data_IF_709042757982
#
_entry.id   IF_709042757982
#
_cell.length_a   1.000
_cell.length_b   1.000
_cell.length_c   1.000
_cell.angle_alpha   90.00
_cell.angle_beta   90.00
_cell.angle_gamma   90.00
#
_symmetry.space_group_name_H-M   'P 1'
#
loop_
_entity.id
_entity.type
_entity.pdbx_description
1 polymer ?
#
# COMPACT_ATOMS: atom_id res chain seq x y z
N UNK A 1 -73.25 -25.64 25.49
CA UNK A 1 -72.25 -24.73 25.89
C UNK A 1 -70.56 -25.49 25.57
N UNK A 2 -69.85 -26.35 25.74
CA UNK A 2 -69.02 -27.31 25.70
C UNK A 2 -68.55 -27.27 24.34
N UNK A 3 -69.07 -27.35 22.94
CA UNK A 3 -68.43 -27.39 21.64
C UNK A 3 -67.89 -25.94 21.40
N UNK A 4 -68.19 -24.89 21.87
CA UNK A 4 -67.81 -23.81 21.51
C UNK A 4 -66.49 -23.62 22.25
N UNK A 5 -66.20 -23.84 23.29
CA UNK A 5 -64.97 -23.36 23.96
C UNK A 5 -63.45 -24.33 23.16
N UNK A 6 -64.17 -25.15 22.47
CA UNK A 6 -63.35 -26.65 22.23
C UNK A 6 -62.60 -25.77 20.84
N UNK A 7 -63.56 -24.94 20.06
CA UNK A 7 -63.19 -24.65 18.62
C UNK A 7 -62.22 -23.17 18.73
N UNK A 8 -62.23 -22.79 19.90
CA UNK A 8 -61.79 -21.51 20.16
C UNK A 8 -59.76 -21.71 20.30
N UNK A 9 -60.16 -22.40 21.56
CA UNK A 9 -58.76 -23.14 21.80
C UNK A 9 -57.78 -23.82 20.91
N UNK A 10 -58.28 -24.34 19.10
CA UNK A 10 -57.84 -24.58 18.57
C UNK A 10 -56.98 -24.05 17.97
N UNK A 11 -58.09 -22.71 17.14
CA UNK A 11 -57.80 -21.70 16.95
C UNK A 11 -56.81 -20.65 17.46
N UNK A 12 -56.71 -20.07 18.73
CA UNK A 12 -55.89 -19.58 19.15
C UNK A 12 -54.58 -20.49 19.54
N UNK A 13 -54.51 -21.77 19.29
CA UNK A 13 -53.42 -23.22 19.18
C UNK A 13 -52.49 -22.23 17.91
N UNK A 14 -53.61 -22.60 17.17
CA UNK A 14 -52.39 -22.51 15.54
C UNK A 14 -52.13 -21.09 15.22
N UNK A 15 -52.56 -19.92 16.03
CA UNK A 15 -52.42 -18.56 15.90
C UNK A 15 -50.94 -18.75 16.20
N UNK A 16 -50.74 -19.54 17.48
CA UNK A 16 -49.89 -19.19 18.16
C UNK A 16 -49.03 -19.64 17.76
N UNK A 17 -49.37 -20.62 17.05
CA UNK A 17 -47.92 -21.59 16.15
C UNK A 17 -47.69 -21.08 14.69
N UNK A 18 -48.58 -20.43 14.35
CA UNK A 18 -48.09 -19.66 12.93
C UNK A 18 -47.21 -18.27 13.28
N UNK A 19 -47.36 -17.12 14.82
CA UNK A 19 -46.66 -16.45 14.61
C UNK A 19 -45.35 -16.57 15.09
N UNK A 20 -45.21 -17.77 16.10
CA UNK A 20 -44.06 -18.82 16.27
C UNK A 20 -42.78 -19.22 14.61
N UNK A 21 -43.58 -20.13 14.09
CA UNK A 21 -42.92 -20.15 12.56
C UNK A 21 -42.05 -19.08 11.90
N UNK A 22 -43.67 -18.23 11.86
CA UNK A 22 -43.07 -16.74 11.33
C UNK A 22 -41.68 -15.99 12.13
N UNK A 23 -41.80 -16.02 13.34
CA UNK A 23 -40.24 -15.57 14.43
C UNK A 23 -39.21 -16.20 14.22
N UNK A 24 -39.06 -17.62 14.03
CA UNK A 24 -38.73 -18.79 13.82
C UNK A 24 -37.86 -18.55 12.41
N UNK A 25 -38.63 -17.97 11.57
CA UNK A 25 -37.77 -17.71 9.83
C UNK A 25 -37.66 -16.60 9.84
N UNK A 26 -38.29 -15.54 10.50
CA UNK A 26 -37.23 -14.28 10.36
C UNK A 26 -36.16 -14.07 11.14
N UNK A 27 -36.26 -15.00 12.23
CA UNK A 27 -34.83 -15.07 12.98
C UNK A 27 -33.72 -15.64 12.20
N UNK A 28 -34.35 -16.66 11.27
CA UNK A 28 -32.75 -17.44 10.81
C UNK A 28 -32.48 -16.43 9.07
N UNK A 29 -33.68 -16.22 8.59
CA UNK A 29 -33.39 -14.98 7.54
C UNK A 29 -32.48 -13.96 8.25
N UNK A 30 -32.60 -13.10 9.27
CA UNK A 30 -31.73 -12.18 9.68
C UNK A 30 -30.12 -13.21 10.05
N UNK A 31 -30.37 -14.24 10.89
CA UNK A 31 -29.09 -15.09 10.91
C UNK A 31 -28.38 -15.45 9.50
N UNK A 32 -28.85 -15.49 8.41
CA UNK A 32 -28.41 -15.77 7.08
C UNK A 32 -28.08 -14.73 6.27
N UNK A 33 -28.66 -13.79 6.30
CA UNK A 33 -28.04 -12.59 5.90
C UNK A 33 -26.87 -11.87 7.04
N UNK A 34 -26.86 -11.99 8.26
CA UNK A 34 -26.17 -11.91 8.63
C UNK A 34 -24.34 -12.29 8.90
N UNK A 35 -24.32 -13.71 8.48
CA UNK A 35 -23.92 -14.50 8.20
C UNK A 35 -23.63 -14.20 6.84
N UNK A 36 -23.76 -13.89 5.44
CA UNK A 36 -24.08 -13.97 4.32
C UNK A 36 -23.07 -12.29 4.48
N UNK A 37 -23.71 -11.14 5.66
CA UNK A 37 -22.79 -9.95 5.57
C UNK A 37 -21.76 -10.34 5.86
N UNK A 38 -20.85 -10.78 7.14
CA UNK A 38 -19.67 -11.09 7.81
C UNK A 38 -18.98 -12.18 7.14
N UNK A 39 -19.14 -12.95 5.60
CA UNK A 39 -18.01 -13.97 5.16
C UNK A 39 -17.84 -12.71 3.98
N UNK A 40 -16.46 -12.84 3.75
CA UNK A 40 -15.79 -11.86 3.01
C UNK A 40 -15.41 -12.85 1.96
N UNK A 41 -15.81 -13.14 0.69
CA UNK A 41 -15.36 -14.29 -0.63
C UNK A 41 -14.08 -13.36 -1.40
N UNK A 42 -12.90 -14.20 -0.61
CA UNK A 42 -12.08 -13.52 -2.10
C UNK A 42 -12.67 -13.50 -3.13
N UNK A 43 -11.49 -12.79 -4.00
CA UNK A 43 -12.10 -12.21 -5.54
C UNK A 43 -11.52 -13.50 -5.84
N UNK A 44 -12.22 -14.14 -7.04
CA UNK A 44 -11.52 -15.47 -8.03
C UNK A 44 -10.36 -14.74 -8.56
N UNK A 45 -9.59 -15.61 -8.89
CA UNK A 45 -8.29 -15.76 -9.96
C UNK A 45 -8.58 -15.12 -11.65
N UNK A 46 -8.41 -14.07 -11.74
CA UNK A 46 -8.83 -13.81 -13.24
C UNK A 46 -8.01 -15.08 -14.12
N UNK A 47 -8.31 -15.08 -15.44
CA UNK A 47 -8.06 -15.72 -16.61
C UNK A 47 -6.83 -14.60 -17.34
N UNK A 48 -6.68 -14.11 -16.86
CA UNK A 48 -5.07 -12.88 -17.00
C UNK A 48 -5.30 -11.88 -16.52
N UNK A 49 -4.11 -10.66 -16.49
CA UNK A 49 -4.32 -9.68 -15.75
C UNK A 49 -3.13 -9.14 -16.75
N UNK A 50 -3.29 -7.82 -16.93
CA UNK A 50 -2.09 -6.52 -17.60
C UNK A 50 -1.39 -6.28 -16.04
N UNK A 51 -0.21 -6.51 -16.18
CA UNK A 51 1.54 -5.54 -15.00
C UNK A 51 2.14 -5.11 -15.56
N UNK A 52 1.94 -3.57 -15.77
CA UNK A 52 3.23 -2.61 -16.10
C UNK A 52 3.39 -2.66 -17.35
N UNK A 53 2.61 -3.09 -17.93
CA UNK A 53 2.06 -3.23 -19.69
C UNK A 53 2.13 -5.11 -20.38
N UNK A 54 2.45 -6.05 -19.19
CA UNK A 54 2.75 -7.74 -19.79
C UNK A 54 1.90 -7.92 -19.21
N UNK A 55 1.04 -8.75 -20.25
CA UNK A 55 -0.32 -10.03 -20.05
C UNK A 55 0.48 -11.31 -19.23
N UNK A 56 -0.16 -11.29 -18.15
CA UNK A 56 0.31 -12.69 -17.46
C UNK A 56 -0.77 -13.36 -17.47
N UNK A 57 -0.63 -15.01 -17.78
CA UNK A 57 -2.33 -15.94 -17.99
C UNK A 57 -2.09 -16.83 -16.72
N UNK A 58 -3.42 -17.06 -15.77
CA UNK A 58 -3.52 -18.05 -15.07
C UNK A 58 -3.99 -19.00 -15.53
N UNK A 59 -4.14 -19.59 -16.86
CA UNK A 59 -3.88 -20.85 -17.31
C UNK A 59 -3.68 -22.10 -16.96
N UNK A 60 -2.10 -22.06 -16.07
CA UNK A 60 -1.38 -22.60 -15.33
C UNK A 60 -1.66 -22.52 -13.84
N UNK A 61 -2.26 -24.44 -13.76
CA UNK A 61 -2.55 -25.03 -12.35
C UNK A 61 -1.68 -24.14 -10.88
N UNK A 62 -0.46 -24.03 -11.45
CA UNK A 62 0.88 -23.28 -10.22
C UNK A 62 0.66 -21.94 -9.92
N UNK A 63 0.28 -21.40 -11.02
CA UNK A 63 0.51 -19.90 -11.27
C UNK A 63 -0.87 -19.71 -10.31
N UNK A 64 -1.94 -20.28 -10.80
CA UNK A 64 -3.66 -19.67 -10.49
C UNK A 64 -3.64 -20.30 -9.09
N UNK A 65 -2.96 -21.12 -8.34
CA UNK A 65 -2.84 -21.29 -6.94
C UNK A 65 -2.18 -20.59 -6.13
N UNK A 66 -0.59 -19.89 -6.76
CA UNK A 66 -0.06 -19.07 -6.05
C UNK A 66 -1.09 -17.67 -6.32
N UNK A 67 -1.64 -17.01 -7.07
CA UNK A 67 -2.28 -15.61 -7.18
C UNK A 67 -3.73 -16.09 -6.32
N UNK A 68 -4.47 -17.10 -6.22
CA UNK A 68 -5.58 -17.53 -5.71
C UNK A 68 -5.34 -17.59 -3.88
N UNK A 69 -3.81 -17.75 -3.34
CA UNK A 69 -3.23 -17.57 -2.23
C UNK A 69 -3.31 -16.28 -1.72
N UNK A 70 -2.49 -15.32 -2.77
CA UNK A 70 -2.14 -13.99 -2.35
C UNK A 70 -3.64 -13.37 -2.25
N UNK A 71 -4.90 -13.30 -3.00
CA UNK A 71 -6.09 -12.66 -3.34
C UNK A 71 -7.20 -13.25 -1.82
N UNK A 72 -6.55 -14.52 -1.22
CA UNK A 72 -7.18 -15.03 0.31
C UNK A 72 -6.23 -14.22 1.02
N UNK A 73 -4.91 -13.88 1.09
CA UNK A 73 -4.40 -13.17 2.10
C UNK A 73 -4.78 -11.69 1.92
N UNK A 74 -4.67 -11.11 1.27
CA UNK A 74 -5.17 -9.65 1.02
C UNK A 74 -6.71 -9.50 1.87
N UNK A 75 -7.54 -10.56 1.40
CA UNK A 75 -9.06 -10.50 2.04
C UNK A 75 -8.99 -10.57 3.21
N UNK A 76 -8.42 -11.16 3.68
CA UNK A 76 -8.28 -11.49 5.22
C UNK A 76 -7.29 -10.25 5.88
N UNK A 77 -6.57 -10.26 5.08
CA UNK A 77 -5.18 -8.95 6.35
C UNK A 77 -5.75 -7.88 6.65
N UNK A 78 -7.01 -7.49 7.14
CA UNK A 78 -8.30 -6.40 6.85
C UNK A 78 -7.05 -4.72 7.57
N UNK A 79 -6.48 -5.16 8.54
CA UNK A 79 -5.79 -3.88 8.73
C UNK A 79 -4.80 -3.26 7.72
N UNK A 80 -3.68 -4.17 7.32
CA UNK A 80 -3.21 -4.11 6.29
C UNK A 80 -3.81 -3.28 4.99
N UNK A 81 -4.55 -3.81 4.50
CA UNK A 81 -5.54 -3.94 3.53
C UNK A 81 -6.16 -2.52 4.20
N UNK A 82 -6.66 -1.59 4.36
CA UNK A 82 -7.49 -1.00 4.91
C UNK A 82 -6.27 0.41 5.05
N UNK A 83 -5.60 0.08 5.40
CA UNK A 83 -4.57 1.12 6.06
C UNK A 83 -3.46 1.48 4.74
N UNK A 84 -3.76 0.60 3.85
CA UNK A 84 -2.67 0.63 2.71
C UNK A 84 -3.29 1.52 1.42
N UNK A 85 -4.45 1.68 1.39
CA UNK A 85 -6.31 2.64 0.43
C UNK A 85 -5.91 3.66 1.03
N UNK A 86 -5.96 4.16 2.49
CA UNK A 86 -6.53 5.35 3.49
C UNK A 86 -4.83 5.95 3.03
N UNK A 87 -3.35 5.19 2.99
CA UNK A 87 -2.12 6.03 3.04
C UNK A 87 -1.83 6.35 1.53
N UNK A 88 -2.51 5.68 0.85
CA UNK A 88 -2.60 5.75 -0.90
C UNK A 88 -2.85 7.01 -1.62
N UNK A 89 -4.04 7.42 -0.81
CA UNK A 89 -4.91 8.66 -0.96
C UNK A 89 -3.79 10.00 -0.76
N UNK A 90 -3.11 9.79 0.21
CA UNK A 90 -2.02 10.86 0.76
C UNK A 90 -0.67 10.66 0.36
N UNK A 91 -0.19 9.84 -0.43
CA UNK A 91 1.12 9.09 -1.15
C UNK A 91 1.33 9.34 -2.69
N UNK A 92 0.60 8.64 -3.39
CA UNK A 92 0.05 8.33 -4.68
C UNK A 92 0.09 9.88 -5.52
N UNK A 93 -0.49 11.00 -5.22
CA UNK A 93 -0.19 12.22 -5.38
C UNK A 93 1.38 12.59 -6.31
N UNK A 94 2.35 12.34 -4.88
CA UNK A 94 3.17 12.68 -4.87
C UNK A 94 4.09 11.89 -6.30
N UNK A 95 4.19 10.75 -5.50
CA UNK A 95 4.96 9.40 -6.21
C UNK A 95 4.46 9.43 -7.72
N UNK A 96 3.28 9.12 -8.05
CA UNK A 96 2.63 8.69 -9.53
C UNK A 96 3.43 9.64 -10.43
N UNK A 97 3.46 11.40 -10.21
CA UNK A 97 4.19 11.85 -10.78
C UNK A 97 5.76 11.61 -11.69
N UNK A 98 6.03 10.97 -10.29
CA UNK A 98 7.69 10.83 -10.16
C UNK A 98 8.06 9.84 -11.39
N UNK A 99 7.05 8.64 -10.82
CA UNK A 99 7.31 7.38 -11.95
C UNK A 99 6.92 8.24 -13.28
N UNK A 100 6.52 8.57 -13.62
CA UNK A 100 5.62 8.79 -14.96
C UNK A 100 6.35 9.50 -15.55
N UNK A 101 7.47 10.66 -14.98
CA UNK A 101 8.84 11.53 -15.42
C UNK A 101 9.70 10.59 -15.58
N UNK A 102 10.13 9.65 -14.85
CA UNK A 102 11.01 8.72 -15.30
C UNK A 102 11.16 7.35 -16.18
N UNK A 103 9.60 7.34 -16.81
CA UNK A 103 9.16 6.48 -17.36
C UNK A 103 9.26 5.21 -17.07
N UNK A 104 8.60 4.98 -15.34
CA UNK A 104 7.99 4.02 -14.92
C UNK A 104 6.88 3.28 -15.03
N UNK A 105 6.59 2.42 -15.16
CA UNK A 105 5.27 2.02 -15.35
C UNK A 105 4.21 2.01 -14.19
N UNK A 106 3.09 3.00 -13.74
CA UNK A 106 2.68 3.33 -13.02
C UNK A 106 2.43 2.08 -11.60
N UNK A 107 2.07 0.89 -12.48
CA UNK A 107 2.15 -0.37 -11.27
C UNK A 107 3.14 -0.53 -10.85
N UNK A 108 4.49 -0.03 -11.09
CA UNK A 108 5.59 -0.64 -9.85
C UNK A 108 5.42 0.42 -8.75
N UNK A 109 4.41 1.36 -8.28
CA UNK A 109 4.20 2.05 -7.20
C UNK A 109 3.93 0.73 -6.03
N UNK A 110 3.09 -0.11 -6.59
CA UNK A 110 2.70 -1.12 -5.57
C UNK A 110 3.61 -1.62 -4.99
N UNK A 111 4.95 -2.04 -5.24
CA UNK A 111 6.13 -2.49 -4.51
C UNK A 111 6.24 -1.76 -3.00
N UNK A 112 6.27 -0.32 -3.28
CA UNK A 112 5.89 0.30 -1.81
C UNK A 112 4.51 -0.03 -0.96
N UNK A 113 3.64 -0.88 -1.83
CA UNK A 113 2.64 -1.13 -0.33
C UNK A 113 2.70 -2.32 -0.06
N UNK A 114 4.10 -3.16 -0.15
CA UNK A 114 4.41 -4.61 0.06
C UNK A 114 5.51 -4.14 0.46
N UNK A 115 6.38 -3.48 0.45
CA UNK A 115 7.72 -3.45 1.33
C UNK A 115 7.72 -2.48 2.41
N UNK A 116 6.33 -1.84 2.60
CA UNK A 116 6.76 -0.75 3.82
C UNK A 116 4.88 -0.16 4.28
N UNK A 117 4.00 -1.16 3.31
CA UNK A 117 2.40 -1.40 3.75
C UNK A 117 2.71 0.45 3.68
N UNK A 118 3.12 0.90 2.36
CA UNK A 118 3.15 2.83 2.69
C UNK A 118 3.16 3.38 3.90
N UNK A 119 4.59 3.24 4.53
CA UNK A 119 4.71 3.89 6.17
C UNK A 119 5.93 4.34 5.92
N UNK A 120 6.33 5.56 5.19
CA UNK A 120 7.22 6.55 4.90
C UNK A 120 8.81 6.04 6.28
N UNK A 121 7.74 6.01 7.07
CA UNK A 121 8.83 5.78 8.60
C UNK A 121 9.30 4.49 8.81
N UNK A 122 8.89 3.25 7.94
CA UNK A 122 9.15 1.86 7.81
C UNK A 122 10.72 1.24 7.94
N UNK A 123 11.35 0.92 9.07
CA UNK A 123 12.65 0.02 8.83
C UNK A 123 12.48 -1.00 9.50
N UNK A 124 13.29 -1.63 8.54
CA UNK A 124 13.41 -3.38 8.76
C UNK A 124 14.17 -4.21 9.84
N UNK A 125 14.01 -4.78 10.02
CA UNK A 125 15.14 -5.50 10.84
C UNK A 125 16.54 -5.50 10.80
N UNK A 126 16.80 -5.50 9.28
CA UNK A 126 17.98 -5.83 8.34
C UNK A 126 17.94 -4.54 8.48
N UNK A 127 17.69 -3.26 8.29
CA UNK A 127 17.97 -2.02 7.84
C UNK A 127 18.13 -1.20 6.71
N UNK A 128 16.88 -2.30 6.03
CA UNK A 128 16.09 -1.05 4.94
C UNK A 128 15.27 -0.17 5.60
N UNK A 129 15.04 0.56 4.99
CA UNK A 129 14.24 1.67 5.08
C UNK A 129 13.24 2.68 4.51
N UNK A 130 12.63 3.44 5.06
CA UNK A 130 11.38 4.31 4.12
C UNK A 130 10.33 3.78 3.01
N UNK A 131 10.02 4.66 2.47
CA UNK A 131 8.72 3.13 1.59
C UNK A 131 9.32 2.63 0.79
N UNK A 132 9.96 3.25 0.00
CA UNK A 132 10.95 1.69 -1.01
C UNK A 132 12.12 0.84 -0.13
N UNK A 133 12.06 0.94 0.65
CA UNK A 133 12.80 -0.29 1.75
C UNK A 133 14.34 -0.57 1.34
N UNK A 134 15.07 0.68 0.69
CA UNK A 134 16.43 0.30 0.08
C UNK A 134 17.39 0.22 1.60
N UNK A 135 18.27 -1.08 1.25
CA UNK A 135 19.32 -0.93 2.34
C UNK A 135 20.19 0.01 1.82
N UNK A 136 21.01 0.31 3.07
CA UNK A 136 21.71 2.01 2.98
C UNK A 136 22.47 1.97 1.56
N UNK A 137 23.79 0.67 1.78
CA UNK A 137 24.36 0.52 0.50
C UNK A 137 23.59 0.99 -0.93
N UNK A 138 22.52 0.08 -1.18
CA UNK A 138 22.11 0.20 -2.50
C UNK A 138 21.25 1.49 -2.46
N UNK A 139 21.03 2.51 -1.69
CA UNK A 139 20.48 3.54 -1.27
C UNK A 139 21.47 4.85 -1.77
N UNK A 140 22.56 4.27 -1.29
CA UNK A 140 23.88 5.69 -1.55
C UNK A 140 24.17 4.94 -3.49
N UNK A 141 23.87 3.83 -3.87
CA UNK A 141 24.28 3.64 -5.24
C UNK A 141 23.62 4.08 -6.27
N UNK A 142 22.30 4.90 -5.66
CA UNK A 142 21.40 5.12 -6.38
C UNK A 142 21.18 6.79 -6.09
N UNK A 143 22.21 7.43 -5.39
CA UNK A 143 22.51 8.40 -5.15
C UNK A 143 21.59 9.53 -3.70
N UNK A 144 21.45 8.35 -2.69
CA UNK A 144 20.70 8.76 -1.82
C UNK A 144 21.79 8.75 -0.57
N UNK A 145 21.73 10.48 0.19
CA UNK A 145 22.38 10.47 1.41
C UNK A 145 22.26 9.34 2.43
N UNK A 146 22.88 8.70 2.96
CA UNK A 146 22.67 8.37 4.41
C UNK A 146 23.84 8.04 5.39
N UNK A 147 23.45 9.21 6.24
CA UNK A 147 24.73 8.43 7.36
C UNK A 147 23.57 9.13 8.66
N UNK A 148 24.37 9.28 9.98
CA UNK A 148 23.79 9.58 11.18
C UNK A 148 23.11 10.79 11.15
N UNK A 149 23.20 11.86 9.96
CA UNK A 149 22.65 13.52 10.34
C UNK A 149 21.61 12.87 9.23
N UNK A 150 21.92 12.48 7.90
CA UNK A 150 20.76 12.60 6.91
C UNK A 150 20.15 11.28 6.22
N UNK A 151 19.48 10.87 5.77
CA UNK A 151 18.56 9.38 5.74
C UNK A 151 17.67 9.64 4.80
N UNK A 152 18.07 9.85 3.47
CA UNK A 152 17.19 10.03 2.75
C UNK A 152 16.54 9.27 1.49
N UNK A 153 16.43 8.52 2.37
CA UNK A 153 15.76 7.08 2.31
C UNK A 153 14.33 7.23 2.27
N UNK A 154 14.06 8.55 3.60
CA UNK A 154 13.10 8.78 4.01
C UNK A 154 12.19 10.02 3.30
N UNK A 155 13.34 10.44 2.40
CA UNK A 155 12.60 11.54 1.97
C UNK A 155 11.99 10.80 0.70
N UNK A 156 10.58 10.81 0.90
CA UNK A 156 9.61 10.57 -0.61
C UNK A 156 10.13 10.85 -1.85
N UNK A 157 10.18 11.63 -2.07
CA UNK A 157 10.60 12.62 -3.74
C UNK A 157 11.70 11.52 -3.85
N UNK A 158 12.73 12.09 -3.17
CA UNK A 158 14.06 11.50 -3.54
C UNK A 158 14.85 10.06 -3.73
N UNK A 159 14.23 9.75 -2.33
CA UNK A 159 13.96 7.97 -2.66
C UNK A 159 12.72 7.53 -3.97
N UNK A 160 11.67 7.92 -4.37
CA UNK A 160 10.94 7.56 -5.31
C UNK A 160 11.58 7.34 -6.94
N UNK A 161 13.00 8.73 -6.94
CA UNK A 161 13.60 8.97 -7.94
C UNK A 161 14.80 8.04 -7.93
N UNK A 162 15.36 7.54 -6.45
CA UNK A 162 16.34 6.28 -6.65
C UNK A 162 15.74 5.11 -7.18
N UNK A 163 14.38 4.86 -6.60
CA UNK A 163 13.70 3.56 -6.85
C UNK A 163 13.55 3.77 -8.37
N UNK A 164 13.17 4.33 -9.39
CA UNK A 164 13.05 4.72 -10.47
C UNK A 164 14.45 4.12 -11.42
N UNK A 165 15.30 4.40 -10.95
CA UNK A 165 16.48 4.26 -11.36
C UNK A 165 17.20 2.61 -10.87
N UNK A 166 16.72 2.08 -10.03
CA UNK A 166 16.77 0.67 -9.88
C UNK A 166 15.76 -0.19 -11.17
N UNK A 167 14.91 0.62 -11.10
CA UNK A 167 13.71 -0.22 -11.71
C UNK A 167 14.34 0.10 -13.50
N UNK A 168 14.54 1.28 -13.71
CA UNK A 168 15.26 1.22 -14.91
C UNK A 168 16.25 0.25 -15.46
N UNK A 169 17.48 0.27 -14.62
CA UNK A 169 18.79 -0.70 -15.23
C UNK A 169 17.98 -1.74 -14.67
N UNK A 170 17.39 -2.05 -14.00
CA UNK A 170 16.95 -3.52 -13.88
C UNK A 170 15.94 -4.14 -15.01
N UNK A 171 15.00 -2.94 -15.78
CA UNK A 171 14.12 -3.37 -16.44
C UNK A 171 15.41 -3.54 -17.99
N UNK A 172 15.88 -2.81 -18.21
CA UNK A 172 17.18 -2.72 -19.13
C UNK A 172 18.02 -3.93 -19.18
N UNK A 173 18.02 -5.18 -18.16
CA UNK A 173 18.51 -6.12 -18.08
C UNK A 173 17.52 -7.11 -18.70
N UNK A 174 16.46 -7.06 -17.40
CA UNK A 174 15.75 -8.19 -17.66
C UNK A 174 14.59 -7.98 -18.88
N UNK A 175 14.10 -6.98 -19.35
CA UNK A 175 13.25 -6.45 -20.70
C UNK A 175 11.67 -6.84 -19.83
N UNK A 176 11.35 -7.58 -18.97
CA UNK A 176 9.85 -7.98 -18.11
C UNK A 176 9.83 -7.41 -17.21
N UNK A 177 8.61 -6.98 -16.67
CA UNK A 177 8.64 -6.20 -15.48
C UNK A 177 8.28 -7.30 -13.97
N UNK A 178 8.42 -8.72 -14.43
CA UNK A 178 8.05 -9.57 -13.62
C UNK A 178 9.25 -10.33 -12.46
N UNK A 179 9.83 -10.39 -14.02
CA UNK A 179 11.70 -10.21 -13.49
C UNK A 179 12.32 -8.87 -12.29
N UNK A 180 12.28 -8.10 -13.00
CA UNK A 180 12.54 -6.74 -12.24
C UNK A 180 11.82 -6.89 -10.86
N UNK A 181 10.86 -7.17 -10.69
CA UNK A 181 9.81 -7.42 -9.48
C UNK A 181 10.87 -8.34 -8.67
N UNK A 182 10.63 -9.68 -9.09
CA UNK A 182 11.72 -10.29 -8.57
C UNK A 182 12.71 -10.17 -7.80
N UNK A 183 13.66 -9.89 -8.72
CA UNK A 183 15.16 -8.67 -8.34
C UNK A 183 15.09 -7.52 -7.31
N UNK A 184 13.77 -6.92 -7.68
CA UNK A 184 13.56 -5.75 -6.56
C UNK A 184 13.91 -6.82 -5.18
N UNK A 185 12.88 -8.09 -4.67
CA UNK A 185 13.29 -8.66 -3.51
C UNK A 185 14.32 -9.19 -3.20
N UNK A 186 14.63 -10.18 -4.27
CA UNK A 186 15.91 -11.32 -3.97
C UNK A 186 16.97 -10.73 -4.95
N UNK A 187 17.11 -9.65 -5.17
CA UNK A 187 18.17 -9.23 -5.17
C UNK A 187 18.96 -9.29 -7.41
N UNK A 188 19.61 -8.31 -7.90
CA UNK A 188 19.41 -8.64 -9.09
C UNK A 188 20.52 -9.57 -9.43
N UNK A 189 21.42 -9.84 -8.71
CA UNK A 189 22.38 -10.56 -8.93
C UNK A 189 22.21 -12.27 -8.45
N UNK A 190 20.99 -12.39 -7.76
CA UNK A 190 20.22 -13.81 -7.36
C UNK A 190 19.94 -14.09 -8.43
N UNK A 191 18.84 -12.98 -9.10
CA UNK A 191 17.71 -13.37 -10.13
C UNK A 191 18.28 -14.03 -10.94
N UNK A 192 19.35 -12.53 -11.68
CA UNK A 192 20.21 -13.77 -12.92
C UNK A 192 21.00 -14.85 -12.55
N UNK A 193 21.84 -14.84 -11.56
CA UNK A 193 22.10 -16.26 -11.63
C UNK A 193 20.92 -17.24 -11.34
N UNK A 194 20.66 -17.12 -10.66
CA UNK A 194 18.59 -18.34 -10.92
C UNK A 194 18.21 -18.46 -13.03
N UNK A 195 18.16 -17.63 -13.11
CA UNK A 195 17.71 -17.38 -14.41
C UNK A 195 18.67 -18.15 -14.88
N UNK A 196 19.56 -18.10 -14.94
CA UNK A 196 20.89 -18.68 -15.97
C UNK A 196 20.98 -20.42 -15.29
N UNK A 197 20.78 -20.30 -14.33
CA UNK A 197 21.22 -22.15 -13.82
C UNK A 197 19.88 -22.84 -14.18
N UNK A 198 18.75 -22.15 -14.28
CA UNK A 198 17.31 -22.73 -15.12
C UNK A 198 17.46 -22.73 -16.16
N UNK A 199 17.93 -21.63 -16.88
CA UNK A 199 17.70 -21.71 -18.30
C UNK A 199 16.12 -21.48 -18.52
N UNK A 200 15.90 -20.50 -17.63
CA UNK A 200 14.95 -19.32 -17.90
C UNK A 200 14.83 -18.12 -18.14
N UNK A 201 13.80 -17.30 -18.64
CA UNK A 201 13.74 -15.90 -18.97
C UNK A 201 12.95 -14.70 -18.35
N UNK A 202 12.26 -15.93 -17.43
CA UNK A 202 10.78 -15.13 -16.97
C UNK A 202 11.03 -15.63 -15.50
N UNK A 203 10.68 -14.57 -14.30
CA UNK A 203 11.12 -15.31 -12.85
C UNK A 203 9.84 -16.21 -12.73
N UNK A 204 8.53 -16.12 -13.23
CA UNK A 204 7.51 -17.00 -12.99
C UNK A 204 7.44 -18.28 -12.93
N UNK A 205 8.76 -18.45 -13.66
CA UNK A 205 9.34 -19.78 -13.95
C UNK A 205 10.46 -20.03 -13.20
N UNK A 206 11.24 -19.40 -12.54
CA UNK A 206 12.24 -19.77 -11.56
C UNK A 206 11.25 -20.66 -10.62
N UNK A 207 12.20 -21.47 -10.28
CA UNK A 207 12.06 -22.15 -8.69
C UNK A 207 13.08 -21.06 -7.26
N UNK A 208 12.01 -20.37 -6.85
CA UNK A 208 12.80 -19.16 -6.20
C UNK A 208 12.73 -20.11 -4.74
N UNK A 209 13.14 -19.24 -3.01
CA UNK A 209 12.81 -19.21 -2.31
C UNK A 209 11.00 -18.17 -2.41
N UNK A 210 10.30 -18.98 -1.39
CA UNK A 210 9.11 -18.67 -0.83
C UNK A 210 8.84 -16.97 -0.89
N UNK A 211 9.42 -16.58 -0.13
CA UNK A 211 9.33 -14.60 0.00
C UNK A 211 9.48 -14.29 -1.25
N UNK A 212 10.50 -14.69 -2.74
CA UNK A 212 10.93 -14.01 -3.34
C UNK A 212 9.82 -14.63 -4.61
N UNK A 213 9.09 -15.56 -4.54
CA UNK A 213 8.39 -16.87 -5.39
C UNK A 213 7.03 -15.64 -4.87
N UNK A 214 6.32 -15.37 -4.03
CA UNK A 214 5.16 -14.91 -3.54
C UNK A 214 5.06 -13.60 -3.91
N UNK A 215 6.41 -12.81 -3.89
CA UNK A 215 6.64 -11.46 -3.92
C UNK A 215 5.97 -10.66 -5.27
N UNK A 216 6.16 -11.50 -6.61
CA UNK A 216 5.66 -11.33 -7.62
C UNK A 216 3.96 -11.71 -7.40
N UNK A 217 3.13 -12.63 -7.02
CA UNK A 217 2.14 -12.93 -6.77
C UNK A 217 1.25 -11.64 -5.99
N UNK A 218 1.72 -11.21 -4.74
CA UNK A 218 1.92 -9.93 -3.82
C UNK A 218 1.26 -8.82 -4.67
N UNK A 219 2.12 -8.62 -5.32
CA UNK A 219 2.39 -7.48 -6.50
C UNK A 219 0.98 -7.64 -7.14
N UNK A 220 0.56 -8.63 -8.00
CA UNK A 220 -0.52 -8.27 -8.72
C UNK A 220 -1.80 -8.29 -7.96
N UNK A 221 -2.04 -9.12 -6.81
CA UNK A 221 -2.98 -9.11 -5.80
C UNK A 221 -3.56 -7.67 -4.86
N UNK A 222 -2.54 -6.88 -4.91
CA UNK A 222 -2.25 -5.77 -4.58
C UNK A 222 -2.63 -4.86 -5.74
N UNK A 223 -2.61 -5.34 -6.79
CA UNK A 223 -3.15 -3.81 -8.11
C UNK A 223 -4.68 -4.32 -8.08
N UNK A 224 -4.85 -5.66 -8.13
CA UNK A 224 -6.39 -6.19 -7.84
C UNK A 224 -6.98 -5.10 -7.01
N UNK A 225 -6.47 -5.17 -5.68
CA UNK A 225 -7.27 -4.53 -4.62
C UNK A 225 -7.29 -3.12 -4.73
N UNK A 226 -6.33 -2.60 -5.26
CA UNK A 226 -6.57 -0.75 -5.09
C UNK A 226 -7.21 -0.67 -6.97
N UNK A 227 -7.57 -1.41 -7.66
CA UNK A 227 -8.26 -1.43 -8.69
C UNK A 227 -9.77 -1.49 -8.25
N UNK A 228 -10.26 -2.64 -7.53
CA UNK A 228 -11.80 -2.88 -6.71
C UNK A 228 -11.64 -3.36 -5.24
N UNK A 229 -11.48 -2.52 -4.71
CA UNK A 229 -10.69 -2.87 -3.11
C UNK A 229 -12.60 -3.67 -2.71
N UNK A 230 -14.10 -3.11 -2.93
CA UNK A 230 -15.23 -3.83 -3.07
C UNK A 230 -14.98 -5.30 -2.74
N UNK A 231 -14.15 -5.61 -4.10
CA UNK A 231 -14.47 -7.30 -4.63
C UNK A 231 -13.40 -7.76 -3.53
N UNK A 232 -12.96 -7.07 -2.26
CA UNK A 232 -12.23 -8.03 -1.29
C UNK A 232 -12.98 -7.61 -0.17
N UNK A 233 -14.17 -7.22 -0.09
CA UNK A 233 -14.88 -6.55 1.04
C UNK A 233 -14.72 -5.29 1.54
N UNK A 234 -13.46 -4.80 1.20
CA UNK A 234 -13.11 -2.85 1.56
C UNK A 234 -14.39 -2.26 1.45
N UNK A 235 -15.00 -1.60 1.60
CA UNK A 235 -15.60 -0.17 1.23
C UNK A 235 -14.99 1.02 2.36
N UNK A 236 -14.66 2.30 1.35
CA UNK A 236 -14.58 3.90 2.25
C UNK A 236 -15.48 4.85 1.80
N UNK A 237 -15.03 5.72 2.63
CA UNK A 237 -16.35 6.90 2.27
C UNK A 237 -15.03 8.33 2.25
N UNK A 238 -15.36 9.38 1.86
CA UNK A 238 -13.93 10.21 1.82
C UNK A 238 -13.53 10.69 2.94
N UNK A 239 -13.79 10.46 4.21
CA UNK A 239 -13.96 10.71 5.49
C UNK A 239 -12.50 9.54 5.86
N UNK A 240 -12.66 8.58 5.39
CA UNK A 240 -11.96 7.38 5.85
C UNK A 240 -9.87 7.75 4.92
N UNK A 241 -10.41 8.23 3.98
CA UNK A 241 -9.29 8.64 3.54
C UNK A 241 -8.19 9.91 4.00
N UNK A 242 -6.59 9.48 3.89
CA UNK A 242 -5.87 9.94 4.51
C UNK A 242 -5.36 11.32 3.59
N UNK A 243 -5.67 12.54 4.21
CA UNK A 243 -5.63 13.53 2.87
C UNK A 243 -3.99 13.92 2.31
N UNK A 244 -4.16 13.98 1.16
CA UNK A 244 -2.49 14.59 0.86
C UNK A 244 -2.70 16.43 1.31
N UNK A 245 -1.67 16.75 1.88
CA UNK A 245 -1.57 18.02 2.32
C UNK A 245 -0.21 18.45 1.97
N UNK A 246 -0.19 19.07 0.88
CA UNK A 246 1.05 20.00 0.01
C UNK A 246 2.39 20.84 1.19
N UNK A 247 2.75 20.99 1.10
CA UNK A 247 3.61 21.79 1.83
C UNK A 247 3.20 23.28 1.90
N UNK A 248 3.61 24.12 2.87
CA UNK A 248 2.88 25.36 2.81
C UNK A 248 3.96 26.38 2.12
N UNK A 249 5.63 25.64 1.97
CA UNK A 249 6.63 26.06 1.07
C UNK A 249 7.24 25.28 1.65
N UNK A 250 8.47 25.51 0.39
CA UNK A 250 9.61 24.46 0.51
C UNK A 250 11.25 25.98 0.95
N UNK A 251 11.79 25.48 1.42
CA UNK A 251 12.92 26.00 2.14
C UNK A 251 14.76 25.72 1.59
N UNK A 252 14.95 26.28 0.75
CA UNK A 252 16.07 25.93 0.33
C UNK A 252 17.55 26.11 1.44
N UNK A 253 17.92 24.92 1.63
CA UNK A 253 19.22 24.89 2.60
C UNK A 253 20.39 24.61 1.91
N UNK A 254 21.73 25.93 2.16
CA UNK A 254 22.65 25.32 1.36
C UNK A 254 23.57 25.68 3.07
N UNK A 255 23.74 26.15 4.07
CA UNK A 255 24.49 26.30 5.23
C UNK A 255 23.83 25.17 5.93
N UNK A 256 24.98 24.72 6.92
CA UNK A 256 24.53 24.03 8.52
C UNK A 256 23.25 24.96 9.37
N UNK A 257 22.28 24.00 9.52
CA UNK A 257 21.09 24.94 10.74
C UNK A 257 22.16 24.17 12.02
N UNK A 258 22.57 24.96 12.97
CA UNK A 258 22.87 24.14 14.24
C UNK A 258 21.34 23.99 15.10
N UNK A 259 20.40 24.35 15.25
CA UNK A 259 19.34 24.09 15.86
C UNK A 259 18.19 24.13 14.56
N UNK A 260 17.75 23.22 14.67
CA UNK A 260 16.19 22.55 13.57
C UNK A 260 14.96 23.35 14.68
N UNK A 261 14.80 23.15 15.96
CA UNK A 261 14.16 23.72 16.84
C UNK A 261 14.10 25.02 16.52
N UNK A 262 14.77 26.04 17.03
CA UNK A 262 14.83 27.68 16.35
C UNK A 262 14.79 27.74 15.00
N UNK A 263 15.47 26.68 14.22
CA UNK A 263 15.18 26.61 12.37
C UNK A 263 12.95 26.66 12.18
N UNK A 264 12.56 25.98 13.09
CA UNK A 264 10.90 25.19 13.39
C UNK A 264 10.63 26.73 13.64
N UNK A 265 10.92 27.22 14.40
CA UNK A 265 10.21 28.34 15.40
C UNK A 265 9.93 29.56 14.10
N UNK A 266 11.13 29.77 13.39
CA UNK A 266 11.29 31.12 12.80
C UNK A 266 10.69 30.79 11.27
N UNK A 267 10.13 29.62 11.19
CA UNK A 267 8.96 29.28 9.81
C UNK A 267 7.83 29.22 10.83
N UNK A 268 7.60 29.53 11.82
CA UNK A 268 6.09 29.32 12.41
C UNK A 268 5.47 27.63 12.44
N UNK A 269 6.27 26.96 12.63
CA UNK A 269 5.91 25.63 12.96
C UNK A 269 6.87 24.94 14.14
N UNK A 270 6.09 23.90 14.78
CA UNK A 270 6.56 23.45 16.07
C UNK A 270 8.00 22.39 15.07
N UNK A 271 9.00 21.95 16.09
CA UNK A 271 9.72 20.97 16.02
C UNK A 271 9.03 19.78 15.65
N UNK A 272 8.30 18.97 16.07
CA UNK A 272 7.69 18.11 15.38
C UNK A 272 6.40 18.15 14.23
N UNK A 273 6.51 19.19 13.73
CA UNK A 273 5.71 19.44 12.90
C UNK A 273 6.56 19.17 11.82
N UNK A 274 7.61 20.06 11.94
CA UNK A 274 9.49 20.06 11.09
C UNK A 274 9.52 18.64 10.77
N UNK A 275 9.65 17.64 11.65
CA UNK A 275 10.19 16.46 11.99
C UNK A 275 9.15 15.45 11.27
N UNK A 276 8.28 15.77 10.94
CA UNK A 276 7.10 15.03 10.38
C UNK A 276 7.31 15.18 9.30
N UNK A 277 7.27 16.19 8.56
CA UNK A 277 7.18 16.74 7.56
C UNK A 277 8.71 16.71 6.52
N UNK A 278 9.73 16.32 7.39
CA UNK A 278 11.05 16.01 6.84
C UNK A 278 12.05 14.72 7.58
N UNK A 279 10.98 13.81 7.56
CA UNK A 279 11.80 12.55 8.05
C UNK A 279 13.59 12.14 7.52
N UNK A 280 13.61 12.84 6.90
CA UNK A 280 15.02 12.28 6.60
C UNK A 280 16.06 13.12 7.71
N UNK A 281 15.78 14.30 7.99
CA UNK A 281 16.59 14.71 9.20
C UNK A 281 16.74 13.67 10.54
N UNK A 282 17.87 13.39 10.66
CA UNK A 282 17.54 12.49 11.88
C UNK A 282 18.15 13.12 12.68
N UNK A 283 18.67 14.18 12.89
CA UNK A 283 18.96 14.73 14.42
C UNK A 283 18.47 16.33 14.75
N UNK A 284 18.59 16.98 15.41
CA UNK A 284 18.34 17.94 15.80
C UNK A 284 18.58 19.86 15.30
N UNK A 285 19.96 18.63 14.10
CA UNK A 285 20.61 20.12 13.66
C UNK A 285 20.56 18.97 12.21
N UNK A 286 21.36 20.00 11.52
CA UNK A 286 21.57 19.32 9.95
C UNK A 286 22.81 20.39 9.63
N UNK A 287 23.91 19.39 9.81
CA UNK A 287 25.11 19.33 9.34
C UNK A 287 25.53 19.70 7.82
N UNK A 288 25.77 20.83 7.14
CA UNK A 288 25.91 20.97 5.91
C UNK A 288 27.40 21.28 5.76
N UNK A 289 28.07 21.19 6.24
CA UNK A 289 29.60 21.65 5.42
C UNK A 289 30.63 21.25 4.23
N UNK A 290 29.70 20.96 3.65
CA UNK A 290 29.87 20.56 1.95
C UNK A 290 28.48 21.31 1.00
N UNK A 291 28.28 22.64 1.94
CA UNK A 291 27.24 23.06 0.88
C UNK A 291 26.50 22.75 0.28
N UNK A 292 25.62 21.66 0.18
CA UNK A 292 24.47 21.15 -0.42
C UNK A 292 23.47 21.28 -0.59
N UNK A 293 23.08 21.65 -1.46
CA UNK A 293 21.40 21.83 -1.78
C UNK A 293 20.36 21.21 -0.98
N UNK A 294 20.11 21.68 0.22
CA UNK A 294 18.58 20.90 0.94
C UNK A 294 17.56 21.71 0.82
N UNK A 295 16.30 21.05 0.13
CA UNK A 295 14.99 21.36 0.34
C UNK A 295 14.28 20.94 1.96
N UNK A 296 14.15 22.16 2.34
CA UNK A 296 13.39 21.55 3.31
C UNK A 296 11.88 22.04 3.82
N UNK A 297 10.71 20.92 3.95
CA UNK A 297 9.11 21.18 3.68
C UNK A 297 8.89 21.33 5.14
N UNK A 298 7.71 23.20 5.47
CA UNK A 298 7.50 23.46 5.66
C UNK A 298 6.17 22.83 6.01
N UNK A 299 5.72 22.68 6.84
CA UNK A 299 4.30 22.11 6.41
C UNK A 299 2.97 23.28 6.74
N UNK A 300 1.55 22.86 6.41
CA UNK A 300 0.85 23.81 6.47
C UNK A 300 -0.21 23.48 7.45
N UNK A 301 0.18 24.09 8.84
CA UNK A 301 -0.60 24.14 10.06
C UNK A 301 -1.96 24.24 10.07
N UNK A 302 -2.45 24.49 9.50
CA UNK A 302 -3.79 25.19 9.14
C UNK A 302 -4.69 23.97 8.63
N UNK A 303 -3.39 23.20 7.52
CA UNK A 303 -4.62 22.31 6.65
C UNK A 303 -3.93 20.73 7.31
N UNK A 304 -3.45 20.96 8.61
CA UNK A 304 -3.45 19.88 9.65
C UNK A 304 -4.65 19.80 9.78
N UNK A 305 -5.14 20.44 10.37
CA UNK A 305 -6.71 20.14 11.04
C UNK A 305 -7.38 19.55 10.50
N UNK A 306 -7.67 18.29 10.92
CA UNK A 306 -9.17 17.33 10.09
C UNK A 306 -10.28 18.46 9.66
N UNK A 307 -10.64 18.07 8.46
CA UNK A 307 -11.95 18.55 7.75
C UNK A 307 -11.79 17.56 6.58
N UNK A 308 -12.16 16.49 6.48
CA UNK A 308 -12.88 15.87 5.56
C UNK A 308 -13.40 16.33 4.31
N UNK A 309 -14.21 17.74 4.18
CA UNK A 309 -14.74 18.47 3.07
C UNK A 309 -13.30 18.90 2.12
N UNK A 310 -11.89 18.72 2.15
CA UNK A 310 -11.38 19.42 2.48
C UNK A 310 -9.87 18.04 1.69
N UNK A 311 -10.67 16.68 1.98
CA UNK A 311 -10.11 15.69 1.56
C UNK A 311 -10.34 15.34 -0.18
N UNK A 312 -9.33 15.54 -0.80
CA UNK A 312 -9.00 15.27 -2.27
C UNK A 312 -8.97 13.52 -2.37
N UNK A 313 -10.42 12.72 -2.82
CA UNK A 313 -10.47 11.39 -3.37
C UNK A 313 -9.13 11.16 -4.66
N UNK A 314 -8.29 10.48 -4.52
CA UNK A 314 -7.12 10.02 -5.43
C UNK A 314 -7.46 9.23 -6.89
N UNK A 315 -8.62 8.28 -6.30
CA UNK A 315 -9.34 7.36 -7.36
C UNK A 315 -10.51 6.85 -6.35
N UNK A 316 -11.84 7.40 -7.14
CA UNK A 316 -13.05 7.62 -7.04
C UNK A 316 -13.86 5.93 -6.92
N UNK A 317 -12.54 4.91 -7.79
CA UNK A 317 -13.20 3.60 -7.62
C UNK A 317 -13.14 3.22 -5.91
N UNK A 318 -12.15 3.84 -4.93
CA UNK A 318 -12.29 3.31 -3.78
C UNK A 318 -13.18 3.99 -2.70
N UNK A 319 -14.37 4.59 -2.83
CA UNK A 319 -15.12 5.16 -2.51
C UNK A 319 -16.34 4.63 -2.67
N UNK A 320 -17.94 4.92 -2.02
CA UNK A 320 -18.81 4.60 -2.60
C UNK A 320 -19.66 5.72 -3.40
#
# INVERSE_FOLDING_TARGET
>A
MKRLYRNTGILLLMLFFSTFTEQLSAQNRNRQSFYAETYNVPPSVPEMMVFAGDTIRFDRADLRERMDRELIAFSYMHTNSHLVIKRANRLFPVIEPILKENGIPDDLKYLMVIESNLDPKSLSSAGAAGLWQFMQATGRSYGLEVNANIDERYNIRKSTVAACKYLAEAYEKYGNWMTVAASYNGGQNGISRRLEEQHQTNALDLWLVEETSRYMFRLMAVKMLFENPRRFGFTFTVEDLYPYIPPKKEVVVTDPVEDLVKFAEEHGVTYAQLKRANLWLRESKLNNSSHRTYIVEIPDTQAEYYDPSKTKVHNEAWIK
#
